data_IF_865081261595
#
_entry.id   IF_865081261595
#
_cell.length_a   1.000
_cell.length_b   1.000
_cell.length_c   1.000
_cell.angle_alpha   90.00
_cell.angle_beta   90.00
_cell.angle_gamma   90.00
#
_symmetry.space_group_name_H-M   'P 1'
#
loop_
_entity.id
_entity.type
_entity.pdbx_description
1 polymer ?
#
# COMPACT_ATOMS: atom_id res chain seq x y z
N UNK A 1 58.60 2.66 18.39
CA UNK A 1 57.14 3.64 18.74
C UNK A 1 56.26 3.73 17.46
N UNK A 2 55.09 2.47 17.71
CA UNK A 2 54.91 1.62 16.43
C UNK A 2 53.12 1.45 17.14
N UNK A 3 52.32 2.32 17.08
CA UNK A 3 51.11 2.34 17.85
C UNK A 3 49.91 1.91 17.05
N UNK A 4 49.74 0.29 16.79
CA UNK A 4 48.72 -0.02 16.51
C UNK A 4 47.31 0.11 16.51
N UNK A 5 46.36 0.47 15.13
CA UNK A 5 44.99 0.92 15.40
C UNK A 5 44.72 -0.56 15.30
N UNK A 6 43.70 -0.71 15.71
CA UNK A 6 42.77 -2.13 16.14
C UNK A 6 41.64 -1.98 15.46
N UNK A 7 41.42 -2.55 14.44
CA UNK A 7 40.12 -2.87 13.84
C UNK A 7 38.89 -2.92 14.63
N UNK A 8 37.63 -2.02 15.48
CA UNK A 8 37.04 -3.04 15.68
C UNK A 8 35.61 -3.91 14.74
N UNK A 9 36.18 -4.97 14.55
CA UNK A 9 34.38 -5.69 14.53
C UNK A 9 33.67 -5.65 15.18
N UNK A 10 32.81 -4.83 14.90
CA UNK A 10 31.10 -5.05 15.26
C UNK A 10 30.23 -4.17 14.55
N UNK A 11 30.15 -4.62 13.24
CA UNK A 11 28.68 -4.26 11.70
C UNK A 11 28.48 -5.76 11.45
N UNK A 12 27.29 -5.90 12.65
CA UNK A 12 26.40 -7.53 12.28
C UNK A 12 25.84 -6.91 11.21
N UNK A 13 25.78 -6.81 9.56
CA UNK A 13 24.92 -6.77 8.71
C UNK A 13 24.02 -8.11 8.57
N UNK A 14 22.52 -7.94 9.30
CA UNK A 14 21.67 -9.17 8.97
C UNK A 14 20.98 -8.98 7.65
N UNK A 15 21.07 -10.31 7.05
CA UNK A 15 20.52 -11.33 6.21
C UNK A 15 19.88 -10.18 4.88
N UNK A 16 21.02 -10.19 3.87
CA UNK A 16 20.72 -10.00 2.80
C UNK A 16 19.74 -10.82 1.67
N UNK A 17 19.67 -11.64 1.80
CA UNK A 17 19.19 -12.95 1.37
C UNK A 17 18.06 -12.54 0.15
N UNK A 18 17.08 -12.19 0.41
CA UNK A 18 15.90 -11.79 -0.48
C UNK A 18 15.86 -10.12 -1.57
N UNK A 19 16.45 -9.58 -1.12
CA UNK A 19 17.41 -8.25 -1.53
C UNK A 19 18.28 -8.92 -3.40
N UNK A 20 18.64 -9.86 -2.94
CA UNK A 20 19.45 -10.42 -3.74
C UNK A 20 18.49 -11.59 -4.83
N UNK A 21 17.52 -11.97 -4.30
CA UNK A 21 16.40 -12.92 -5.04
C UNK A 21 15.81 -11.99 -6.23
N UNK A 22 14.74 -10.73 -5.49
CA UNK A 22 14.15 -9.63 -6.35
C UNK A 22 14.68 -9.48 -7.58
N UNK A 23 16.08 -9.06 -7.54
CA UNK A 23 17.72 -8.59 -8.51
C UNK A 23 17.74 -9.83 -9.18
N UNK A 24 17.62 -10.81 -8.86
CA UNK A 24 17.83 -11.90 -9.90
C UNK A 24 16.51 -12.39 -10.87
N UNK A 25 15.73 -12.06 -10.11
CA UNK A 25 13.90 -12.15 -10.72
C UNK A 25 14.42 -10.83 -11.55
N UNK A 26 14.62 -9.64 -11.80
CA UNK A 26 14.24 -8.76 -12.46
C UNK A 26 15.70 -8.43 -13.61
N UNK A 27 17.11 -9.64 -13.35
CA UNK A 27 17.60 -9.85 -14.76
C UNK A 27 17.15 -10.76 -15.43
N UNK A 28 16.73 -11.83 -14.71
CA UNK A 28 15.86 -12.86 -15.70
C UNK A 28 14.97 -12.39 -16.54
N UNK A 29 13.94 -11.79 -16.31
CA UNK A 29 12.95 -11.03 -16.71
C UNK A 29 13.63 -10.32 -17.98
N UNK A 30 14.82 -9.55 -18.12
CA UNK A 30 15.57 -9.10 -19.15
C UNK A 30 16.04 -9.85 -20.30
N UNK A 31 16.19 -10.82 -19.62
CA UNK A 31 17.07 -11.90 -21.05
C UNK A 31 15.82 -12.86 -21.83
N UNK A 32 14.79 -12.63 -21.17
CA UNK A 32 13.68 -13.91 -22.46
C UNK A 32 12.87 -13.29 -23.37
N UNK A 33 12.99 -11.49 -23.25
CA UNK A 33 12.91 -11.00 -24.46
C UNK A 33 13.15 -11.20 -26.16
N UNK A 34 14.16 -11.52 -26.32
CA UNK A 34 14.77 -11.87 -27.60
C UNK A 34 14.04 -12.61 -28.06
N UNK A 35 13.22 -12.68 -29.18
CA UNK A 35 12.88 -12.92 -30.55
C UNK A 35 11.32 -13.63 -30.82
N UNK A 36 10.84 -13.43 -31.95
CA UNK A 36 9.89 -13.36 -32.82
C UNK A 36 8.90 -12.70 -33.39
N UNK A 37 8.69 -12.66 -34.75
CA UNK A 37 8.49 -12.14 -35.79
C UNK A 37 6.94 -11.75 -36.14
N UNK A 38 6.73 -10.82 -36.69
CA UNK A 38 5.83 -9.58 -36.53
C UNK A 38 4.17 -10.60 -37.12
N UNK A 39 2.93 -11.00 -36.64
CA UNK A 39 2.03 -11.53 -37.53
C UNK A 39 1.63 -10.20 -37.54
N UNK A 40 0.82 -9.71 -38.84
CA UNK A 40 -0.30 -8.72 -39.63
C UNK A 40 -1.29 -9.24 -39.10
N UNK A 41 -2.10 -8.42 -38.20
CA UNK A 41 -3.72 -9.23 -38.02
C UNK A 41 -4.25 -8.47 -36.57
N UNK A 42 -4.65 -7.63 -36.23
CA UNK A 42 -5.46 -6.85 -34.94
C UNK A 42 -4.71 -5.88 -34.73
N UNK A 43 -5.20 -4.45 -34.37
CA UNK A 43 -4.05 -3.66 -33.61
C UNK A 43 -4.95 -3.78 -32.04
N UNK A 44 -4.84 -3.92 -31.01
CA UNK A 44 -5.40 -4.04 -30.09
C UNK A 44 -4.35 -3.10 -28.59
N UNK A 45 -4.90 -1.92 -28.22
CA UNK A 45 -3.94 -1.27 -27.49
C UNK A 45 -4.84 -0.69 -26.37
N UNK A 46 -3.99 -1.03 -25.39
CA UNK A 46 -4.40 -0.60 -23.85
C UNK A 46 -4.52 1.02 -23.28
N UNK A 47 -5.80 1.46 -24.08
CA UNK A 47 -5.70 3.15 -23.78
C UNK A 47 -5.71 3.81 -22.49
N UNK A 48 -6.18 2.65 -21.74
CA UNK A 48 -6.09 3.39 -19.70
C UNK A 48 -5.00 3.60 -19.75
N UNK A 49 -4.35 4.98 -19.86
CA UNK A 49 -2.77 4.65 -19.31
C UNK A 49 -3.19 5.23 -17.58
N UNK A 50 -4.11 5.47 -17.09
CA UNK A 50 -4.22 5.38 -15.85
C UNK A 50 -4.20 4.28 -14.92
N UNK A 51 -3.44 3.76 -13.80
CA UNK A 51 -3.61 2.89 -13.09
C UNK A 51 -3.57 3.27 -11.61
N UNK A 52 -4.86 3.09 -10.62
CA UNK A 52 -5.03 3.59 -9.55
C UNK A 52 -3.37 2.79 -8.51
N UNK A 53 -3.03 3.16 -7.66
CA UNK A 53 -2.08 3.14 -6.65
C UNK A 53 -2.51 1.96 -5.78
N UNK A 54 -1.23 0.56 -5.63
CA UNK A 54 -2.07 -0.02 -4.83
C UNK A 54 -2.73 -0.14 -3.61
N UNK A 55 -2.31 0.73 -2.90
CA UNK A 55 -2.44 0.74 -1.46
C UNK A 55 -3.37 1.88 -1.44
N UNK A 56 -4.25 1.76 0.01
CA UNK A 56 -5.23 2.82 0.33
C UNK A 56 -4.63 4.00 1.19
N UNK A 57 -3.56 4.15 1.23
CA UNK A 57 -2.47 5.07 1.74
C UNK A 57 -1.91 5.63 0.92
N UNK A 58 -1.51 5.28 -0.32
CA UNK A 58 -0.73 5.75 -1.66
C UNK A 58 -1.88 6.92 -2.35
N UNK A 59 -1.43 7.24 -2.90
CA UNK A 59 -1.89 8.33 -4.11
C UNK A 59 -3.19 7.92 -4.60
N UNK A 60 -3.70 8.42 -6.01
CA UNK A 60 -4.71 8.01 -6.52
C UNK A 60 -3.63 7.30 -7.69
N UNK A 61 -2.82 7.51 -8.27
CA UNK A 61 -2.09 7.09 -9.23
C UNK A 61 -0.54 6.79 -9.06
N UNK A 62 -0.26 7.58 -8.35
CA UNK A 62 1.17 7.31 -7.68
C UNK A 62 1.12 6.38 -5.96
N UNK A 63 2.36 5.43 -6.58
CA UNK A 63 2.28 4.82 -5.32
C UNK A 63 3.28 5.70 -4.18
N UNK A 64 3.18 4.92 -2.94
CA UNK A 64 4.60 5.51 -1.73
C UNK A 64 5.61 4.26 -2.02
N UNK A 65 6.32 4.62 -1.04
CA UNK A 65 7.37 3.07 -0.77
C UNK A 65 6.72 2.64 0.55
N UNK A 66 5.79 3.04 0.97
CA UNK A 66 5.22 2.02 1.94
C UNK A 66 4.63 0.71 2.08
N UNK A 67 5.04 -0.12 3.39
CA UNK A 67 5.06 -1.12 3.07
C UNK A 67 3.93 -1.93 4.01
N UNK A 68 2.61 -1.07 3.86
CA UNK A 68 1.79 -1.34 4.96
C UNK A 68 1.05 -1.93 5.90
N UNK A 69 2.54 -2.78 6.46
CA UNK A 69 2.49 -3.38 7.99
C UNK A 69 2.72 -4.69 7.46
N UNK A 70 2.76 -5.11 8.74
CA UNK A 70 2.83 -7.05 8.93
C UNK A 70 1.18 -7.58 9.07
N UNK A 71 1.02 -8.49 8.01
CA UNK A 71 0.07 -9.14 7.96
C UNK A 71 -1.43 -8.20 7.71
N UNK A 72 -1.62 -6.73 7.30
CA UNK A 72 -2.39 -5.98 6.93
C UNK A 72 -3.01 -5.89 5.35
N UNK A 73 -4.07 -6.39 5.95
CA UNK A 73 -4.84 -6.51 4.49
C UNK A 73 -5.78 -5.40 3.86
N UNK A 74 -5.53 -4.77 2.48
CA UNK A 74 -6.38 -4.34 1.84
C UNK A 74 -7.06 -4.80 0.68
N UNK A 75 -8.44 -3.73 0.58
CA UNK A 75 -9.48 -4.18 -0.71
C UNK A 75 -10.04 -2.74 -1.40
N UNK A 76 -9.79 -2.86 -2.63
CA UNK A 76 -10.25 -1.11 -3.11
C UNK A 76 -11.01 -1.50 -4.10
N UNK A 77 -11.92 -0.88 -4.35
CA UNK A 77 -12.73 -0.79 -5.62
C UNK A 77 -12.58 0.68 -6.38
N UNK A 78 -12.15 0.71 -7.56
CA UNK A 78 -11.52 2.25 -8.29
C UNK A 78 -12.45 2.11 -9.54
N UNK A 79 -12.97 3.29 -9.99
CA UNK A 79 -13.93 3.35 -10.97
C UNK A 79 -13.37 4.75 -11.60
N UNK A 80 -12.69 4.98 -12.73
CA UNK A 80 -12.37 5.94 -13.56
C UNK A 80 -13.15 5.95 -14.76
N UNK A 81 -13.87 7.49 -14.98
CA UNK A 81 -14.35 7.68 -16.51
C UNK A 81 -13.14 8.27 -17.05
N UNK A 82 -13.08 8.11 -18.23
CA UNK A 82 -11.96 9.06 -19.15
C UNK A 82 -13.43 9.53 -20.45
N UNK A 83 -12.85 10.95 -20.57
CA UNK A 83 -13.15 11.82 -21.87
C UNK A 83 -12.66 12.14 -23.21
N UNK A 84 -12.82 11.42 -24.15
CA UNK A 84 -11.91 11.09 -25.72
C UNK A 84 -10.25 10.55 -25.18
N UNK A 85 -10.72 9.45 -24.80
CA UNK A 85 -9.45 8.61 -24.98
C UNK A 85 -8.02 8.56 -25.07
N UNK A 86 -8.99 8.44 -27.19
CA UNK A 86 -8.05 8.63 -27.92
C UNK A 86 -8.68 9.58 -29.37
N UNK A 87 -7.85 10.31 -29.47
CA UNK A 87 -7.78 11.55 -30.80
C UNK A 87 -7.30 11.36 -31.50
N UNK A 88 -7.42 11.35 -32.85
CA UNK A 88 -6.72 11.90 -33.79
C UNK A 88 -6.83 12.86 -34.46
N UNK A 89 -5.43 13.72 -34.67
CA UNK A 89 -5.96 14.85 -35.66
C UNK A 89 -4.86 14.85 -36.56
N UNK A 90 -5.86 15.44 -38.17
CA UNK A 90 -5.32 15.08 -39.31
C UNK A 90 -4.08 16.20 -39.59
N UNK A 91 -3.28 15.84 -40.09
CA UNK A 91 -2.38 17.00 -40.49
C UNK A 91 -2.75 17.57 -41.88
N UNK A 92 -2.93 19.18 -41.81
CA UNK A 92 -3.50 19.61 -42.69
C UNK A 92 -5.13 20.55 -43.14
N UNK A 93 -5.59 19.60 -41.74
CA UNK A 93 -7.26 19.92 -42.22
C UNK A 93 -7.50 20.88 -41.10
N UNK A 94 -6.36 20.35 -39.88
CA UNK A 94 -7.35 21.23 -38.51
C UNK A 94 -8.50 20.64 -37.51
N UNK A 95 -8.87 19.06 -38.27
CA UNK A 95 -10.07 18.41 -37.85
C UNK A 95 -9.61 17.28 -36.66
N UNK A 96 -9.91 17.64 -35.41
CA UNK A 96 -9.89 16.59 -34.37
C UNK A 96 -11.02 15.50 -34.65
N UNK A 97 -10.95 14.13 -34.89
CA UNK A 97 -11.60 13.09 -34.53
C UNK A 97 -11.29 12.18 -33.74
N UNK A 98 -12.51 11.46 -32.13
CA UNK A 98 -12.42 10.88 -31.93
C UNK A 98 -12.84 9.49 -31.94
N UNK A 99 -12.02 8.28 -31.66
CA UNK A 99 -11.95 6.90 -31.27
C UNK A 99 -12.73 6.20 -30.48
N UNK A 100 -12.64 7.09 -28.93
CA UNK A 100 -12.91 6.29 -28.14
C UNK A 100 -13.15 7.62 -27.21
N UNK A 101 -15.12 8.11 -27.27
CA UNK A 101 -15.22 9.00 -26.46
C UNK A 101 -15.60 9.03 -25.31
N UNK A 102 -15.66 7.95 -24.84
CA UNK A 102 -15.92 7.61 -23.17
C UNK A 102 -15.87 6.65 -23.05
N UNK A 103 -15.13 6.09 -22.02
CA UNK A 103 -14.71 4.88 -21.67
C UNK A 103 -14.83 5.11 -19.96
N UNK A 104 -15.59 3.79 -19.22
CA UNK A 104 -15.20 3.88 -18.01
C UNK A 104 -14.76 2.31 -17.30
N UNK A 105 -13.50 2.57 -16.33
CA UNK A 105 -12.99 1.36 -16.18
C UNK A 105 -13.33 0.90 -14.77
N UNK A 106 -13.21 -0.41 -14.14
CA UNK A 106 -13.83 -0.71 -13.15
C UNK A 106 -12.35 -1.39 -12.50
N UNK A 107 -11.77 -1.40 -11.52
CA UNK A 107 -10.27 -1.98 -10.56
C UNK A 107 -11.25 -2.27 -9.54
N UNK A 108 -10.93 -3.76 -9.24
CA UNK A 108 -11.10 -4.64 -8.15
C UNK A 108 -9.75 -5.08 -7.96
N UNK A 109 -9.01 -4.01 -6.54
CA UNK A 109 -7.83 -4.17 -6.16
C UNK A 109 -7.91 -5.05 -4.86
N UNK A 110 -6.45 -6.27 -4.42
CA UNK A 110 -6.13 -6.48 -3.16
C UNK A 110 -5.12 -6.63 -2.69
N UNK A 111 -4.47 -6.38 -1.83
CA UNK A 111 -3.56 -6.03 -0.67
C UNK A 111 -3.02 -6.47 0.14
N UNK A 112 -1.89 -7.27 0.81
CA UNK A 112 -1.35 -7.98 1.73
C UNK A 112 0.24 -7.52 2.69
N UNK A 113 0.32 -7.01 3.38
CA UNK A 113 1.22 -6.33 4.17
C UNK A 113 2.27 -7.26 4.57
N UNK A 114 3.43 -8.21 4.25
CA UNK A 114 3.80 -9.21 5.56
C UNK A 114 5.63 -8.29 5.80
N UNK A 115 6.06 -8.66 7.06
CA UNK A 115 6.89 -8.46 7.53
C UNK A 115 7.15 -6.79 7.78
N UNK A 116 5.86 -5.78 7.34
CA UNK A 116 6.29 -4.33 7.57
C UNK A 116 7.11 -4.02 5.91
N UNK A 117 7.94 -4.94 5.13
CA UNK A 117 8.78 -4.97 4.19
C UNK A 117 8.40 -5.33 2.72
N UNK A 118 7.31 -5.70 2.79
CA UNK A 118 7.04 -6.82 1.68
C UNK A 118 5.36 -6.74 1.52
N UNK A 119 4.83 -6.17 0.18
CA UNK A 119 3.53 -5.94 -0.09
C UNK A 119 3.17 -6.71 -1.29
N UNK A 120 2.45 -7.46 -1.20
CA UNK A 120 1.75 -8.08 -2.34
C UNK A 120 0.26 -7.56 -2.57
N UNK A 121 0.34 -7.83 -4.35
CA UNK A 121 -1.31 -7.42 -4.42
C UNK A 121 -1.45 -7.48 -5.39
N UNK A 122 -2.93 -7.51 -6.12
CA UNK A 122 -3.11 -7.17 -7.49
C UNK A 122 -4.25 -6.90 -7.75
N UNK A 123 -4.78 -6.65 -9.34
CA UNK A 123 -5.95 -6.07 -9.87
C UNK A 123 -6.62 -6.54 -10.98
N UNK A 124 -7.73 -6.64 -11.08
CA UNK A 124 -8.49 -6.30 -12.36
C UNK A 124 -9.33 -5.43 -12.66
N UNK A 125 -9.38 -5.24 -14.01
CA UNK A 125 -9.78 -3.91 -14.72
C UNK A 125 -10.83 -4.59 -15.23
N UNK A 126 -11.90 -4.49 -15.68
CA UNK A 126 -13.09 -4.28 -16.21
C UNK A 126 -13.06 -2.74 -17.11
N UNK A 127 -13.30 -2.97 -18.26
CA UNK A 127 -13.24 -1.66 -19.03
C UNK A 127 -14.79 -1.74 -19.55
N UNK A 128 -16.11 -0.18 -19.79
CA UNK A 128 -16.70 -0.11 -20.73
C UNK A 128 -16.51 0.78 -21.38
N UNK A 129 -17.05 0.22 -22.68
CA UNK A 129 -16.95 1.52 -23.58
C UNK A 129 -18.30 1.89 -23.82
N UNK A 130 -18.47 3.16 -23.38
CA UNK A 130 -19.72 3.71 -23.57
C UNK A 130 -20.44 4.49 -24.96
N UNK A 131 -19.24 4.83 -25.38
CA UNK A 131 -19.81 5.83 -26.83
C UNK A 131 -18.29 5.71 -27.36
N UNK A 132 -18.37 4.79 -28.50
CA UNK A 132 -17.20 4.78 -29.63
C UNK A 132 -17.46 5.98 -30.53
N UNK A 133 -16.33 7.16 -30.42
CA UNK A 133 -16.53 7.91 -31.13
C UNK A 133 -16.83 7.86 -32.86
N UNK A 134 -17.11 9.06 -33.53
CA UNK A 134 -17.47 9.11 -35.24
C UNK A 134 -16.15 7.88 -35.86
N UNK A 135 -14.92 7.86 -35.04
CA UNK A 135 -13.89 7.78 -36.06
C UNK A 135 -13.27 8.20 -36.81
N UNK A 136 -12.36 8.80 -37.77
CA UNK A 136 -12.02 9.15 -38.74
C UNK A 136 -12.66 9.03 -40.07
N UNK A 137 -14.00 9.45 -39.99
CA UNK A 137 -14.99 9.47 -41.63
C UNK A 137 -14.32 10.55 -42.34
N UNK A 138 -13.20 10.53 -42.68
CA UNK A 138 -13.50 12.07 -43.32
C UNK A 138 -12.42 11.93 -44.47
N UNK A 139 -13.49 11.78 -45.89
CA UNK A 139 -13.00 12.82 -47.18
C UNK A 139 -11.54 12.20 -47.66
N UNK A 140 -11.09 10.82 -47.72
CA UNK A 140 -10.15 10.46 -48.51
C UNK A 140 -10.70 9.87 -49.35
N UNK A 141 -9.70 10.43 -51.13
CA UNK A 141 -10.45 9.68 -52.01
C UNK A 141 -9.76 8.51 -52.19
N UNK A 142 -10.86 7.02 -52.67
CA UNK A 142 -10.85 5.74 -52.85
C UNK A 142 -9.52 5.36 -53.72
N UNK A 143 -8.31 4.48 -53.25
CA UNK A 143 -8.61 3.58 -52.31
C UNK A 143 -8.73 3.47 -51.05
N UNK A 144 -8.54 4.60 -50.36
CA UNK A 144 -7.96 5.06 -49.24
C UNK A 144 -8.40 5.49 -47.88
N UNK A 145 -9.68 5.48 -48.50
CA UNK A 145 -11.06 6.38 -48.15
C UNK A 145 -11.98 5.42 -47.07
N UNK A 146 -11.65 4.57 -46.37
CA UNK A 146 -12.25 3.34 -45.29
C UNK A 146 -10.71 2.60 -44.40
N UNK A 147 -10.94 4.00 -43.44
CA UNK A 147 -10.13 3.02 -42.28
C UNK A 147 -11.15 2.27 -41.61
N UNK A 148 -11.32 0.54 -41.86
CA UNK A 148 -12.52 -0.14 -40.93
C UNK A 148 -11.90 -0.23 -39.60
N UNK A 149 -11.91 0.82 -38.69
CA UNK A 149 -12.15 1.13 -37.15
C UNK A 149 -13.20 0.44 -36.70
N UNK A 150 -13.17 -0.62 -36.34
CA UNK A 150 -14.43 -1.50 -35.42
C UNK A 150 -14.79 -0.38 -34.17
N UNK A 151 -15.46 -0.07 -34.42
CA UNK A 151 -16.23 0.93 -32.88
C UNK A 151 -16.57 -0.20 -31.89
N UNK A 152 -15.78 0.27 -31.05
CA UNK A 152 -15.70 -0.42 -29.56
C UNK A 152 -17.26 -0.17 -29.01
N UNK A 153 -17.76 -1.10 -28.62
CA UNK A 153 -18.80 -1.18 -27.90
C UNK A 153 -18.90 -2.00 -26.94
N UNK A 154 -19.47 -2.06 -25.52
CA UNK A 154 -19.68 -2.80 -24.96
C UNK A 154 -18.64 -2.93 -23.75
N UNK A 155 -18.61 -4.22 -23.26
CA UNK A 155 -17.54 -4.14 -21.65
C UNK A 155 -16.84 -5.16 -22.28
N UNK A 156 -15.13 -5.53 -21.63
CA UNK A 156 -14.63 -6.07 -21.73
C UNK A 156 -13.85 -6.48 -20.42
N UNK A 157 -13.34 -7.23 -19.52
CA UNK A 157 -12.30 -7.77 -18.97
C UNK A 157 -11.05 -7.28 -19.55
N UNK A 158 -10.39 -6.39 -18.96
CA UNK A 158 -8.85 -6.30 -18.74
C UNK A 158 -8.03 -7.26 -18.75
N UNK A 159 -6.70 -7.03 -19.06
CA UNK A 159 -5.25 -7.92 -18.11
C UNK A 159 -5.87 -7.71 -16.33
N UNK A 160 -5.15 -9.05 -16.00
CA UNK A 160 -4.98 -9.02 -14.88
C UNK A 160 -3.38 -8.88 -14.42
N UNK A 161 -3.36 -8.12 -13.62
CA UNK A 161 -1.97 -7.67 -12.86
C UNK A 161 -1.78 -8.63 -10.94
N UNK A 162 -0.35 -8.65 -11.28
CA UNK A 162 0.29 -9.59 -9.81
C UNK A 162 0.93 -8.65 -9.15
N UNK A 163 1.36 -8.35 -8.00
CA UNK A 163 2.94 -7.33 -7.46
C UNK A 163 3.49 -7.30 -6.22
N UNK A 164 4.71 -7.57 -6.19
CA UNK A 164 4.91 -7.51 -4.87
C UNK A 164 5.83 -5.49 -4.93
N UNK A 165 6.06 -5.28 -3.75
CA UNK A 165 6.69 -4.03 -3.34
C UNK A 165 7.41 -3.70 -2.34
N UNK A 166 8.69 -4.38 -2.59
CA UNK A 166 9.59 -4.29 -1.41
C UNK A 166 10.35 -3.06 -0.95
N UNK A 167 10.30 -2.63 0.11
CA UNK A 167 10.72 -1.87 0.95
C UNK A 167 11.96 -2.00 1.38
N UNK A 168 13.09 -1.19 0.96
CA UNK A 168 14.29 -1.30 1.06
C UNK A 168 15.01 -0.72 1.81
N UNK A 169 14.95 0.57 2.19
CA UNK A 169 14.78 1.30 3.40
C UNK A 169 13.49 2.28 3.95
N UNK A 170 13.81 2.48 4.93
CA UNK A 170 13.00 3.84 5.55
C UNK A 170 11.69 3.13 6.26
N UNK A 171 10.66 3.50 6.87
CA UNK A 171 9.41 3.35 7.16
C UNK A 171 8.56 4.68 6.98
N UNK A 172 7.37 4.23 7.04
CA UNK A 172 6.62 5.65 6.62
C UNK A 172 6.86 6.70 7.93
N UNK A 173 7.52 6.78 8.88
CA UNK A 173 7.92 7.71 9.86
C UNK A 173 9.19 8.36 9.99
N UNK A 174 9.55 7.76 8.62
CA UNK A 174 11.45 8.34 8.70
C UNK A 174 11.10 9.32 7.44
N UNK A 175 12.27 10.22 7.24
CA UNK A 175 11.97 11.28 6.45
C UNK A 175 12.83 10.35 4.52
N UNK A 176 12.64 9.38 4.70
CA UNK A 176 12.64 9.25 3.53
C UNK A 176 12.81 7.57 3.85
N UNK A 177 12.38 7.24 2.28
CA UNK A 177 11.63 5.57 2.16
C UNK A 177 12.19 5.24 0.69
N UNK A 178 12.71 4.12 0.32
CA UNK A 178 13.06 3.53 -0.61
C UNK A 178 12.06 2.18 -1.02
N UNK A 179 11.42 2.04 -1.89
CA UNK A 179 10.82 0.89 -2.67
C UNK A 179 11.28 0.40 -3.74
N UNK A 180 11.49 -0.92 -4.51
CA UNK A 180 11.18 -1.57 -5.40
C UNK A 180 9.85 -2.26 -5.36
N UNK A 181 8.94 -1.92 -6.54
CA UNK A 181 8.11 -3.07 -7.15
C UNK A 181 8.13 -3.63 -8.41
N UNK A 182 7.76 -4.64 -8.50
CA UNK A 182 7.48 -5.31 -9.59
C UNK A 182 6.03 -5.61 -9.94
N UNK A 183 5.08 -5.72 -10.73
CA UNK A 183 3.89 -5.72 -11.22
C UNK A 183 4.21 -6.64 -12.50
N UNK A 184 4.01 -7.90 -12.52
CA UNK A 184 3.50 -8.82 -13.54
C UNK A 184 2.42 -8.21 -14.52
N UNK A 185 1.73 -8.45 -15.77
CA UNK A 185 0.64 -8.20 -16.45
C UNK A 185 0.59 -9.88 -17.36
N UNK A 186 -0.70 -10.48 -16.94
CA UNK A 186 -1.58 -11.52 -17.41
C UNK A 186 -2.25 -11.50 -18.40
N UNK A 187 -2.10 -11.19 -19.91
CA UNK A 187 -2.82 -10.67 -21.26
C UNK A 187 -3.89 -11.24 -20.91
N UNK A 188 -4.93 -11.87 -20.23
CA UNK A 188 -6.15 -11.87 -20.39
C UNK A 188 -7.90 -11.20 -20.87
N UNK A 189 -7.26 -9.97 -21.26
CA UNK A 189 -7.91 -9.30 -22.07
C UNK A 189 -8.32 -10.10 -23.99
N UNK A 190 -6.71 -10.96 -24.19
CA UNK A 190 -6.97 -11.44 -25.63
C UNK A 190 -7.37 -12.50 -25.31
N UNK A 191 -8.31 -13.27 -24.49
CA UNK A 191 -8.81 -14.15 -24.58
C UNK A 191 -10.85 -13.65 -24.81
N UNK A 192 -10.79 -12.61 -24.60
CA UNK A 192 -12.23 -11.89 -25.14
C UNK A 192 -12.73 -11.92 -26.14
N UNK A 193 -13.68 -11.60 -27.14
CA UNK A 193 -14.06 -11.83 -28.51
C UNK A 193 -13.38 -10.51 -29.23
N UNK A 194 -12.79 -11.39 -30.69
CA UNK A 194 -12.18 -11.02 -31.61
C UNK A 194 -12.71 -9.72 -32.00
N UNK A 195 -13.80 -8.64 -31.52
CA UNK A 195 -14.49 -7.74 -31.85
C UNK A 195 -13.84 -6.58 -31.16
N UNK A 196 -13.25 -6.49 -30.00
CA UNK A 196 -13.06 -6.02 -28.57
C UNK A 196 -11.54 -5.80 -28.67
N UNK A 197 -11.20 -4.41 -29.42
CA UNK A 197 -9.62 -4.00 -29.64
C UNK A 197 -8.86 -3.65 -28.89
N UNK A 198 -9.59 -2.98 -27.13
CA UNK A 198 -8.74 -1.67 -26.78
C UNK A 198 -9.08 -2.07 -25.13
N UNK A 199 -9.12 -3.32 -24.67
CA UNK A 199 -9.08 -3.64 -23.06
C UNK A 199 -7.42 -4.41 -22.71
N UNK A 200 -6.30 -4.27 -23.89
CA UNK A 200 -5.36 -4.80 -23.25
C UNK A 200 -4.00 -5.46 -24.25
N UNK A 201 -3.20 -5.79 -24.11
CA UNK A 201 -2.00 -6.10 -24.68
C UNK A 201 -2.27 -7.32 -26.25
N UNK A 202 -1.84 -7.23 -27.11
CA UNK A 202 -2.61 -8.47 -28.09
C UNK A 202 -1.94 -9.80 -28.40
N UNK A 203 -0.73 -10.08 -27.79
CA UNK A 203 -0.10 -11.33 -27.67
C UNK A 203 -1.10 -12.26 -27.02
N UNK A 204 -1.78 -13.23 -28.21
CA UNK A 204 -2.43 -14.48 -27.72
C UNK A 204 -2.26 -14.79 -26.03
N UNK A 205 -2.86 -14.96 -25.08
CA UNK A 205 -2.43 -15.53 -23.75
C UNK A 205 -2.02 -17.15 -23.82
N UNK A 206 -0.80 -17.69 -23.05
CA UNK A 206 -0.23 -16.30 -21.86
C UNK A 206 1.64 -15.83 -22.77
N UNK A 207 1.46 -14.53 -22.57
CA UNK A 207 2.98 -13.46 -22.40
C UNK A 207 3.03 -12.94 -21.07
N UNK A 208 4.15 -12.94 -21.01
CA UNK A 208 4.46 -11.86 -19.78
C UNK A 208 5.04 -11.26 -19.71
N UNK A 209 4.26 -9.95 -19.51
CA UNK A 209 4.29 -8.10 -19.27
C UNK A 209 4.90 -7.87 -18.20
N UNK A 210 4.74 -6.85 -17.56
CA UNK A 210 5.39 -6.32 -16.43
C UNK A 210 6.30 -5.36 -16.31
N UNK A 211 5.70 -4.24 -15.15
CA UNK A 211 6.34 -3.17 -14.42
C UNK A 211 7.58 -3.30 -13.66
N UNK A 212 8.93 -2.36 -13.84
CA UNK A 212 9.46 -2.61 -12.29
C UNK A 212 10.02 -0.94 -12.30
N UNK A 213 9.40 -0.21 -11.13
CA UNK A 213 9.29 0.76 -10.60
C UNK A 213 10.29 0.97 -9.59
N UNK A 214 10.89 2.13 -9.25
CA UNK A 214 11.16 2.49 -8.07
C UNK A 214 10.74 3.78 -7.49
N UNK A 215 10.40 3.32 -6.17
CA UNK A 215 9.44 4.36 -5.72
C UNK A 215 10.52 4.97 -4.31
N UNK A 216 10.25 6.40 -4.71
CA UNK A 216 11.03 6.86 -3.42
C UNK A 216 9.86 7.85 -2.62
N UNK A 217 9.75 8.23 -1.55
CA UNK A 217 8.96 8.64 -0.27
C UNK A 217 9.82 9.66 0.58
N UNK A 218 9.76 10.86 0.22
CA UNK A 218 10.10 11.94 1.21
C UNK A 218 9.11 12.12 2.15
N UNK A 219 9.14 12.15 3.62
CA UNK A 219 8.36 12.55 4.58
C UNK A 219 8.69 13.96 4.98
N UNK A 220 7.43 14.50 5.61
CA UNK A 220 8.02 16.37 6.36
C UNK A 220 7.57 15.66 7.75
N UNK A 221 7.26 15.14 8.38
CA UNK A 221 6.40 14.32 9.45
C UNK A 221 5.22 14.06 8.79
N UNK A 222 4.35 14.27 10.00
CA UNK A 222 2.79 13.42 9.55
C UNK A 222 2.24 13.87 8.83
N UNK A 223 2.62 15.16 7.79
CA UNK A 223 1.66 16.52 7.24
C UNK A 223 1.48 15.99 5.78
N UNK A 224 3.16 16.05 5.14
CA UNK A 224 3.55 16.00 3.99
C UNK A 224 4.28 14.91 3.71
N UNK A 225 3.72 14.25 2.60
CA UNK A 225 4.53 13.05 1.88
C UNK A 225 5.02 13.15 0.32
N UNK A 226 6.20 13.51 -0.33
CA UNK A 226 6.60 13.51 -1.39
C UNK A 226 6.54 12.31 -2.53
N UNK A 227 5.51 11.67 -3.14
CA UNK A 227 6.11 9.83 -3.88
C UNK A 227 7.02 10.71 -5.18
N UNK A 228 7.49 9.90 -5.50
CA UNK A 228 8.59 9.73 -6.79
C UNK A 228 8.72 8.79 -7.54
N UNK A 229 8.24 8.24 -8.86
CA UNK A 229 8.25 7.28 -8.95
C UNK A 229 9.04 7.20 -10.25
N UNK A 230 9.75 5.89 -10.76
CA UNK A 230 10.39 6.15 -12.08
C UNK A 230 10.60 4.47 -12.20
N UNK A 231 10.13 4.24 -13.49
CA UNK A 231 10.66 2.54 -13.72
C UNK A 231 10.56 2.55 -15.65
N UNK A 232 10.25 1.33 -15.67
CA UNK A 232 9.89 0.86 -17.18
C UNK A 232 9.06 -0.13 -17.33
N UNK A 233 8.34 -0.66 -17.99
CA UNK A 233 7.09 -1.11 -18.47
C UNK A 233 7.91 -1.62 -20.22
N UNK A 234 7.81 -3.27 -19.52
CA UNK A 234 8.58 -4.32 -20.53
C UNK A 234 7.12 -5.13 -21.08
N UNK A 235 6.70 -4.20 -22.83
CA UNK A 235 6.07 -4.68 -23.18
C UNK A 235 6.81 -5.97 -24.21
N UNK A 236 5.78 -6.88 -24.38
CA UNK A 236 6.17 -8.50 -25.40
C UNK A 236 6.30 -7.76 -26.68
N UNK A 237 5.73 -6.87 -27.61
CA UNK A 237 5.75 -6.92 -28.51
C UNK A 237 5.65 -5.08 -28.97
N UNK A 238 6.33 -4.58 -29.44
CA UNK A 238 5.92 -3.26 -30.43
C UNK A 238 5.08 -3.48 -31.15
N UNK A 239 4.24 -2.37 -31.08
CA UNK A 239 2.74 -2.31 -31.91
C UNK A 239 3.02 -1.01 -33.05
N UNK A 240 2.87 -0.89 -34.21
CA UNK A 240 2.62 0.37 -35.04
C UNK A 240 0.89 0.38 -34.76
N UNK A 241 0.64 1.47 -34.54
CA UNK A 241 -0.54 1.92 -34.97
C UNK A 241 -0.74 2.91 -35.78
N UNK A 242 -0.93 2.70 -37.13
CA UNK A 242 -0.92 3.73 -38.19
C UNK A 242 -1.55 5.10 -37.96
N UNK A 243 -1.45 6.58 -38.19
CA UNK A 243 -0.44 6.28 -38.96
C UNK A 243 0.95 7.09 -38.35
N UNK A 244 1.03 7.64 -36.95
CA UNK A 244 2.51 8.05 -36.62
C UNK A 244 2.39 7.06 -35.02
N UNK A 245 1.64 5.95 -34.78
CA UNK A 245 2.25 5.73 -33.25
C UNK A 245 2.80 4.13 -32.90
N UNK A 246 3.63 4.27 -32.42
CA UNK A 246 4.61 3.13 -31.88
C UNK A 246 4.23 2.97 -29.94
N UNK A 247 3.43 1.54 -30.05
CA UNK A 247 3.13 1.33 -28.05
C UNK A 247 4.31 0.07 -27.90
N UNK A 248 5.00 0.02 -26.98
CA UNK A 248 6.13 -0.74 -27.13
C UNK A 248 6.37 -1.06 -25.54
N UNK A 249 7.56 -0.46 -25.25
CA UNK A 249 8.66 -0.80 -24.13
C UNK A 249 8.88 0.61 -23.75
N UNK A 250 8.12 1.47 -22.19
CA UNK A 250 8.38 2.23 -22.20
C UNK A 250 8.81 3.04 -20.67
N UNK A 251 9.23 3.82 -20.81
CA UNK A 251 9.75 4.53 -19.56
C UNK A 251 8.50 5.20 -18.60
N UNK A 252 8.27 5.00 -17.29
CA UNK A 252 7.18 5.29 -16.86
C UNK A 252 7.73 6.67 -15.43
N UNK A 253 7.11 7.69 -15.62
CA UNK A 253 7.53 8.96 -14.58
C UNK A 253 6.68 8.55 -14.00
N UNK A 254 6.46 9.35 -12.27
CA UNK A 254 5.42 10.57 -11.72
C UNK A 254 6.35 11.02 -10.34
N UNK A 255 5.51 12.06 -10.17
CA UNK A 255 5.63 12.74 -8.57
C UNK A 255 4.27 13.55 -8.18
N UNK A 256 4.63 13.75 -6.87
CA UNK A 256 2.77 14.19 -6.39
C UNK A 256 3.56 14.52 -4.98
N UNK A 257 2.42 15.12 -4.29
CA UNK A 257 1.89 15.70 -3.38
C UNK A 257 1.07 15.28 -2.81
N UNK A 258 1.22 14.92 -1.41
CA UNK A 258 0.27 13.87 -0.65
C UNK A 258 0.31 15.00 0.98
N UNK A 259 -0.96 15.68 1.41
CA UNK A 259 -1.08 16.45 2.35
C UNK A 259 -1.98 15.68 3.09
N UNK A 260 -1.58 15.48 4.18
CA UNK A 260 -2.12 14.30 5.39
C UNK A 260 -2.36 15.27 6.79
N UNK A 261 -4.43 15.36 6.56
CA UNK A 261 -4.40 16.03 7.67
C UNK A 261 -5.27 15.35 8.53
N UNK A 262 -4.64 15.24 10.08
CA UNK A 262 -5.52 14.87 11.12
C UNK A 262 -5.15 13.15 11.50
N UNK A 263 -3.59 13.31 11.18
CA UNK A 263 -3.24 11.59 11.37
C UNK A 263 -3.50 10.28 10.31
N UNK A 264 -3.46 11.43 9.23
CA UNK A 264 -3.75 10.56 7.97
C UNK A 264 -4.68 10.30 7.72
N UNK A 265 -6.00 10.91 8.33
CA UNK A 265 -7.38 10.56 8.06
C UNK A 265 -7.80 11.11 6.72
N UNK A 266 -7.49 12.45 6.58
CA UNK A 266 -7.35 12.93 5.32
C UNK A 266 -6.42 13.26 4.74
N UNK A 267 -6.74 12.52 3.40
CA UNK A 267 -5.69 12.79 2.60
C UNK A 267 -6.03 13.89 1.50
N UNK A 268 -5.21 15.21 0.91
CA UNK A 268 -5.52 15.61 -0.41
C UNK A 268 -3.94 15.91 -0.99
N UNK A 269 -4.54 15.07 -2.60
CA UNK A 269 -3.17 14.54 -2.88
C UNK A 269 -3.10 15.72 -4.42
N UNK A 270 -2.33 15.61 -4.96
CA UNK A 270 -1.80 16.53 -6.34
C UNK A 270 -0.35 15.89 -6.82
N UNK A 271 -1.06 15.10 -7.91
CA UNK A 271 0.18 14.10 -8.17
C UNK A 271 0.10 14.60 -9.79
N UNK A 272 1.54 13.89 -10.46
CA UNK A 272 1.60 14.00 -11.99
C UNK A 272 2.04 12.77 -12.05
N UNK A 273 1.48 11.87 -13.56
CA UNK A 273 2.42 10.87 -13.90
C UNK A 273 2.72 10.97 -15.47
N UNK A 274 3.25 10.16 -16.03
CA UNK A 274 3.51 10.10 -16.98
C UNK A 274 4.29 8.69 -17.71
N UNK A 275 4.44 7.90 -19.06
CA UNK A 275 4.99 7.47 -19.69
C UNK A 275 5.29 7.87 -21.29
N UNK A 276 6.99 7.67 -21.38
CA UNK A 276 7.51 7.97 -22.53
C UNK A 276 7.77 6.54 -23.45
N UNK A 277 7.73 6.23 -24.75
CA UNK A 277 8.45 5.45 -24.93
C UNK A 277 9.65 5.38 -24.96
N UNK A 278 11.07 4.16 -24.94
CA UNK A 278 11.51 3.90 -24.58
C UNK A 278 12.79 3.00 -25.99
N UNK A 279 11.97 3.73 -27.07
CA UNK A 279 12.52 3.38 -28.25
C UNK A 279 13.50 3.32 -28.91
N UNK A 280 14.58 3.35 -29.97
CA UNK A 280 15.59 3.81 -30.49
C UNK A 280 15.22 4.72 -31.71
N UNK A 281 13.98 4.66 -31.62
CA UNK A 281 13.71 4.52 -33.22
C UNK A 281 12.58 5.84 -33.47
N UNK A 282 12.29 6.50 -32.19
CA UNK A 282 11.47 7.51 -32.14
C UNK A 282 12.32 8.54 -30.82
N UNK A 283 12.23 9.35 -31.05
CA UNK A 283 12.71 10.72 -29.70
C UNK A 283 12.24 10.54 -28.73
N UNK A 284 12.96 10.57 -27.57
CA UNK A 284 12.64 10.69 -26.23
C UNK A 284 11.94 12.03 -26.17
N UNK A 285 10.89 12.36 -25.66
CA UNK A 285 9.95 13.16 -25.82
C UNK A 285 8.77 13.85 -27.08
N UNK A 286 8.64 12.90 -27.90
CA UNK A 286 7.66 13.29 -28.79
C UNK A 286 6.09 13.62 -27.99
N UNK A 287 5.58 14.84 -28.52
CA UNK A 287 4.29 15.17 -27.97
C UNK A 287 2.86 13.51 -27.83
N UNK A 288 3.38 12.35 -28.92
CA UNK A 288 1.88 11.61 -29.09
C UNK A 288 2.65 10.55 -28.43
N UNK A 289 3.89 10.51 -28.11
CA UNK A 289 4.20 9.09 -27.07
C UNK A 289 4.36 9.42 -26.01
N UNK A 290 4.32 11.07 -24.90
CA UNK A 290 5.11 11.41 -23.90
C UNK A 290 3.60 11.95 -23.30
N UNK A 291 2.81 11.05 -23.28
CA UNK A 291 1.30 11.14 -22.64
C UNK A 291 1.40 12.13 -20.64
N UNK A 292 1.62 13.29 -20.19
CA UNK A 292 1.47 13.58 -18.95
C UNK A 292 0.00 13.85 -18.70
N UNK A 293 -0.29 13.49 -17.47
CA UNK A 293 -1.19 13.51 -16.69
C UNK A 293 -1.17 14.41 -15.33
N UNK A 294 -2.02 15.37 -14.82
CA UNK A 294 -1.81 15.55 -13.47
C UNK A 294 -3.09 15.46 -12.92
N UNK A 295 -3.59 14.79 -11.91
CA UNK A 295 -4.53 14.53 -11.21
C UNK A 295 -4.50 15.32 -9.77
N UNK A 296 -5.65 15.53 -8.65
CA UNK A 296 -6.15 16.61 -7.94
C UNK A 296 -7.12 15.60 -6.95
N UNK A 297 -6.86 15.29 -6.30
CA UNK A 297 -7.76 14.39 -5.39
C UNK A 297 -7.96 14.34 -3.90
N UNK A 298 -9.06 14.01 -3.01
CA UNK A 298 -9.74 13.68 -1.96
C UNK A 298 -9.92 12.30 -1.48
N UNK A 299 -9.17 11.67 0.02
CA UNK A 299 -9.20 10.73 0.29
C UNK A 299 -9.53 10.67 2.05
N UNK A 300 -10.22 10.19 2.36
CA UNK A 300 -10.98 9.96 3.85
C UNK A 300 -10.42 8.16 4.12
N UNK A 301 -9.89 8.08 5.15
CA UNK A 301 -9.75 6.75 5.71
C UNK A 301 -10.23 7.32 7.25
N UNK A 302 -11.18 6.38 7.46
CA UNK A 302 -11.89 6.24 8.79
C UNK A 302 -11.41 5.36 9.80
N UNK A 303 -11.39 5.67 11.17
CA UNK A 303 -10.45 5.04 12.19
C UNK A 303 -10.90 3.36 11.83
N UNK A 304 -12.20 3.07 11.65
CA UNK A 304 -12.55 1.86 11.08
C UNK A 304 -11.68 0.67 9.66
N UNK A 305 -10.56 1.76 9.17
CA UNK A 305 -9.97 0.79 7.97
C UNK A 305 -10.75 1.49 6.78
N UNK A 306 -12.12 1.77 6.83
CA UNK A 306 -13.15 2.26 5.66
C UNK A 306 -12.56 3.44 4.98
N UNK A 307 -12.12 3.05 3.55
CA UNK A 307 -11.51 4.65 2.38
C UNK A 307 -12.55 4.71 1.25
N UNK A 308 -12.51 6.19 1.20
CA UNK A 308 -13.49 7.06 -0.21
C UNK A 308 -12.84 7.94 -0.20
N UNK A 309 -12.63 7.85 -1.69
CA UNK A 309 -11.93 8.91 -2.52
C UNK A 309 -12.05 9.22 -3.57
N UNK A 310 -12.11 10.54 -4.16
CA UNK A 310 -12.61 11.21 -5.16
C UNK A 310 -11.17 11.71 -5.85
N UNK A 311 -11.11 11.80 -6.97
CA UNK A 311 -10.08 12.51 -7.72
C UNK A 311 -10.59 12.84 -9.43
N UNK A 312 -9.87 14.07 -9.91
CA UNK A 312 -10.04 14.64 -10.92
C UNK A 312 -8.62 14.95 -11.82
N UNK A 313 -8.76 14.72 -13.23
CA UNK A 313 -7.31 15.06 -14.01
C UNK A 313 -7.96 15.00 -15.05
N UNK A 314 -6.39 15.92 -15.79
CA UNK A 314 -6.27 16.17 -16.83
C UNK A 314 -4.84 15.96 -17.39
N UNK A 315 -5.13 15.71 -19.11
CA UNK A 315 -3.92 15.61 -19.92
C UNK A 315 -3.04 17.40 -19.59
N UNK A 316 -1.62 17.22 -19.04
CA UNK A 316 -0.70 18.69 -19.82
C UNK A 316 -0.37 18.22 -21.37
N UNK A 317 0.00 17.40 -21.37
CA UNK A 317 0.82 17.00 -22.96
C UNK A 317 -0.66 15.72 -23.34
N UNK A 318 -1.50 16.19 -24.70
CA UNK A 318 -1.87 15.46 -25.29
C UNK A 318 -1.22 13.66 -25.87
N UNK A 319 -1.57 13.03 -25.29
CA UNK A 319 -0.72 11.36 -26.25
C UNK A 319 -1.52 10.17 -26.33
N UNK A 320 -1.45 9.35 -27.10
CA UNK A 320 -2.55 8.26 -26.77
C UNK A 320 -2.78 7.83 -25.06
N UNK A 321 -4.05 7.71 -24.82
CA UNK A 321 -4.41 7.42 -23.80
C UNK A 321 -4.49 8.43 -22.90
N UNK A 322 -4.22 9.59 -22.93
CA UNK A 322 -4.45 10.57 -22.06
C UNK A 322 -5.81 11.49 -22.32
N UNK A 323 -6.45 10.94 -21.59
CA UNK A 323 -8.00 12.25 -21.48
C UNK A 323 -7.67 13.40 -21.76
N UNK A 324 -9.18 14.27 -22.25
CA UNK A 324 -9.01 15.72 -22.15
C UNK A 324 -9.61 15.72 -20.75
N UNK A 325 -10.23 15.18 -19.83
CA UNK A 325 -10.42 14.93 -18.23
C UNK A 325 -10.91 13.60 -17.95
N UNK A 326 -10.32 13.07 -16.47
CA UNK A 326 -10.93 11.94 -16.21
C UNK A 326 -11.30 12.06 -14.72
N UNK A 327 -12.51 11.83 -14.24
CA UNK A 327 -12.76 11.24 -13.13
C UNK A 327 -12.93 10.05 -12.62
N UNK A 328 -12.21 10.23 -10.96
CA UNK A 328 -12.22 8.84 -10.33
C UNK A 328 -12.73 8.71 -8.76
N UNK A 329 -13.46 7.56 -8.79
CA UNK A 329 -14.12 7.37 -7.46
C UNK A 329 -13.54 5.98 -7.02
N UNK A 330 -13.47 6.47 -5.57
CA UNK A 330 -12.67 4.85 -4.79
C UNK A 330 -13.27 4.67 -3.26
N UNK A 331 -13.58 3.38 -3.94
CA UNK A 331 -14.33 2.78 -1.97
C UNK A 331 -13.02 1.49 -1.89
N UNK A 332 -12.69 1.61 -0.40
CA UNK A 332 -11.88 0.63 -0.03
C UNK A 332 -11.81 0.57 1.32
N UNK A 333 -10.81 -0.57 1.72
CA UNK A 333 -10.98 -0.99 3.00
C UNK A 333 -9.12 -1.71 3.27
N UNK A 334 -8.57 -0.97 4.27
CA UNK A 334 -7.52 -1.43 4.97
C UNK A 334 -7.71 -1.71 6.45
N UNK A 335 -6.65 -3.12 6.79
CA UNK A 335 -7.19 -2.81 8.33
C UNK A 335 -6.67 -2.27 9.13
N UNK A 336 -7.56 -1.32 10.03
CA UNK A 336 -6.68 -0.73 11.06
C UNK A 336 -5.08 -1.52 11.23
N UNK A 337 -4.35 -0.21 11.89
CA UNK A 337 -2.81 -0.96 12.81
C UNK A 337 -3.77 -1.41 13.75
N UNK A 338 -2.62 -2.43 14.63
CA UNK A 338 -2.97 -3.23 15.28
C UNK A 338 -3.08 -1.84 16.72
N UNK A 339 -4.12 -2.18 17.46
CA UNK A 339 -3.42 -0.96 19.02
C UNK A 339 -2.48 -1.77 19.58
N UNK A 340 -1.16 -1.34 19.82
CA UNK A 340 -0.46 -1.50 20.50
C UNK A 340 -0.76 -1.46 22.10
N UNK A 341 -0.96 -2.44 22.77
CA UNK A 341 -1.51 -2.22 24.51
C UNK A 341 -0.18 -2.45 25.29
N UNK A 342 0.69 -1.24 26.36
CA UNK A 342 1.59 -1.36 26.54
C UNK A 342 1.61 -2.51 27.76
N UNK A 343 2.69 -2.61 28.70
CA UNK A 343 2.48 -3.12 29.88
C UNK A 343 3.86 -1.90 30.38
N UNK A 344 2.87 -1.08 30.97
CA UNK A 344 4.22 0.05 31.59
C UNK A 344 5.14 0.04 32.68
N UNK A 345 4.43 -0.99 33.61
CA UNK A 345 5.86 -1.07 34.76
C UNK A 345 6.22 -2.68 34.94
N UNK A 346 6.04 -3.94 33.37
CA UNK A 346 6.43 -4.82 33.09
C UNK A 346 6.18 -6.04 33.87
N UNK A 347 5.25 -6.25 34.61
CA UNK A 347 4.29 -7.19 35.23
C UNK A 347 3.76 -8.34 34.79
N UNK A 348 3.59 -8.00 33.14
CA UNK A 348 3.10 -8.92 31.96
C UNK A 348 2.04 -8.78 32.17
N UNK A 349 0.73 -7.77 32.63
CA UNK A 349 -0.29 -7.27 32.41
C UNK A 349 -0.18 -6.38 31.78
N UNK A 350 -1.38 -6.27 30.58
CA UNK A 350 -1.55 -5.05 29.60
C UNK A 350 -2.25 -3.95 30.37
N UNK A 351 -1.64 -2.71 29.85
CA UNK A 351 -2.26 -1.73 30.36
C UNK A 351 -3.76 -1.40 30.74
N UNK A 352 -4.48 -2.53 29.75
CA UNK A 352 -5.95 -1.89 29.39
C UNK A 352 -6.63 -2.70 30.52
N UNK A 353 -6.01 -4.34 30.84
CA UNK A 353 -6.76 -5.16 32.15
C UNK A 353 -6.00 -4.85 33.36
N UNK A 354 -5.11 -4.00 33.54
CA UNK A 354 -4.08 -3.87 34.71
C UNK A 354 -4.99 -2.98 35.76
N UNK A 355 -5.40 -2.47 36.55
CA UNK A 355 -6.23 -1.62 37.58
C UNK A 355 -4.82 -0.81 37.66
N UNK A 356 -3.79 -0.97 38.24
CA UNK A 356 -2.56 -0.16 38.94
C UNK A 356 -0.90 -0.02 37.45
N UNK A 357 -2.15 0.62 36.05
CA UNK A 357 -0.34 0.36 35.49
C UNK A 357 0.53 1.11 34.90
N UNK A 358 0.89 1.53 36.08
CA UNK A 358 2.44 1.89 36.45
C UNK A 358 3.23 1.34 38.13
N UNK A 359 2.59 0.34 38.91
CA UNK A 359 2.82 0.12 39.79
C UNK A 359 2.75 -1.79 39.45
N UNK A 360 3.92 -2.46 39.31
CA UNK A 360 4.27 -3.62 39.21
C UNK A 360 3.50 -4.39 40.07
N UNK A 361 2.36 -5.33 39.94
CA UNK A 361 2.31 -6.81 40.78
C UNK A 361 3.28 -7.53 41.52
N UNK A 362 3.03 -8.06 42.91
CA UNK A 362 3.92 -8.65 43.62
C UNK A 362 3.87 -10.00 43.25
N UNK A 363 3.39 -10.38 42.77
CA UNK A 363 2.83 -12.14 42.59
C UNK A 363 3.24 -12.82 43.84
N UNK A 364 2.58 -12.55 45.17
CA UNK A 364 2.61 -13.49 46.19
C UNK A 364 1.36 -14.74 46.61
N UNK A 365 0.73 -14.34 45.26
CA UNK A 365 -0.75 -15.60 45.41
C UNK A 365 -2.01 -15.11 46.09
N UNK A 366 -2.11 -13.82 46.58
CA UNK A 366 -2.72 -12.78 46.98
C UNK A 366 -3.35 -11.88 46.03
N UNK A 367 -4.41 -12.03 45.42
CA UNK A 367 -5.01 -11.18 44.27
C UNK A 367 -4.32 -10.38 43.23
N UNK A 368 -3.24 -11.54 42.50
CA UNK A 368 -2.28 -11.28 41.67
C UNK A 368 -3.31 -11.52 39.85
N UNK A 369 -4.68 -10.81 40.19
CA UNK A 369 -5.43 -10.90 38.93
C UNK A 369 -5.73 -9.58 38.72
N UNK A 370 -5.82 -8.48 39.26
CA UNK A 370 -5.53 -6.92 39.52
C UNK A 370 -4.44 -6.28 38.73
N UNK A 371 -3.58 -6.52 39.10
CA UNK A 371 -2.39 -5.78 38.25
C UNK A 371 -1.67 -4.65 39.86
N UNK A 372 -2.67 -5.08 40.75
CA UNK A 372 -2.20 -3.71 41.70
C UNK A 372 -1.29 -5.11 43.25
N UNK A 373 0.30 -4.05 43.22
CA UNK A 373 0.97 -4.47 44.13
C UNK A 373 0.04 -4.65 45.48
N UNK A 374 -0.69 -5.77 46.20
CA UNK A 374 -0.92 -5.87 47.86
C UNK A 374 0.36 -5.88 48.49
N UNK A 375 0.79 -4.69 49.09
CA UNK A 375 2.21 -4.79 49.88
C UNK A 375 1.38 -4.88 51.36
N UNK A 376 0.34 -5.31 52.10
CA UNK A 376 -0.24 -5.37 52.78
C UNK A 376 -1.91 -6.52 53.30
N UNK A 377 -1.32 -7.93 52.85
CA UNK A 377 -2.78 -8.46 52.45
C UNK A 377 -3.84 -8.51 53.36
N UNK A 378 -3.61 -8.63 54.55
CA UNK A 378 -4.41 -8.23 55.45
C UNK A 378 -5.28 -6.95 56.42
N UNK A 379 -4.38 -6.12 56.01
CA UNK A 379 -4.74 -4.88 56.17
C UNK A 379 -4.62 -4.49 57.48
N UNK A 380 -3.58 -5.45 58.61
CA UNK A 380 -3.40 -4.52 59.59
C UNK A 380 -2.40 -3.39 60.01
N UNK A 381 -1.46 -3.17 59.08
CA UNK A 381 -0.15 -2.04 59.07
C UNK A 381 0.91 -2.34 59.15
N UNK A 382 0.98 -3.62 59.29
CA UNK A 382 2.67 -4.74 58.90
C UNK A 382 2.66 -4.70 57.75
N UNK A 383 3.54 -4.85 56.50
CA UNK A 383 3.69 -5.02 55.69
C UNK A 383 3.80 -6.08 55.51
N UNK A 384 3.27 -7.20 54.02
CA UNK A 384 4.01 -9.09 54.07
C UNK A 384 5.41 -9.02 54.21
N UNK A 385 6.13 -8.63 54.00
CA UNK A 385 7.22 -8.33 54.23
C UNK A 385 8.05 -8.60 55.23
N UNK A 386 7.80 -7.44 56.59
CA UNK A 386 7.79 -8.02 57.69
C UNK A 386 6.71 -8.81 58.79
N UNK A 387 5.67 -9.61 57.97
CA UNK A 387 4.67 -9.71 58.74
C UNK A 387 4.73 -11.38 58.71
N UNK A 388 4.55 -12.03 60.06
CA UNK A 388 4.85 -13.58 60.43
C UNK A 388 3.89 -14.42 59.87
N UNK A 389 2.46 -13.68 59.66
CA UNK A 389 1.13 -13.84 59.18
C UNK A 389 0.82 -13.22 58.29
N UNK A 390 1.46 -12.84 57.03
CA UNK A 390 0.74 -12.40 55.82
C UNK A 390 -0.77 -12.47 55.31
N UNK A 391 -1.48 -12.77 56.09
CA UNK A 391 -2.66 -13.32 55.32
C UNK A 391 -3.87 -13.22 56.37
N UNK A 392 -3.66 -13.33 57.78
CA UNK A 392 -4.05 -13.62 59.23
C UNK A 392 -3.95 -11.91 60.19
N UNK A 393 -5.03 -11.26 60.10
CA UNK A 393 -4.37 -9.52 60.86
C UNK A 393 -4.43 -10.38 62.04
N UNK A 394 -3.30 -9.13 62.59
CA UNK A 394 -2.94 -8.88 63.97
C UNK A 394 -4.12 -8.10 64.63
N UNK A 395 -4.02 -8.91 66.29
CA UNK A 395 -5.09 -8.32 67.09
C UNK A 395 -4.66 -7.42 68.02
N UNK A 396 -4.10 -6.34 67.50
CA UNK A 396 -3.43 -5.08 68.69
C UNK A 396 -4.70 -4.97 70.03
N UNK A 397 -3.83 -5.78 70.93
CA UNK A 397 -4.19 -5.82 72.30
C UNK A 397 -2.68 -4.96 73.55
N UNK A 398 -1.56 -5.50 72.97
CA UNK A 398 -0.38 -4.77 73.70
C UNK A 398 0.71 -6.15 73.99
N UNK A 399 -0.29 -7.34 73.02
CA UNK A 399 1.17 -8.36 73.54
C UNK A 399 1.29 -8.77 72.01
N UNK A 400 3.23 -8.89 71.87
CA UNK A 400 3.67 -9.25 70.54
C UNK A 400 3.15 -8.24 69.47
N UNK A 401 2.70 -7.19 69.53
CA UNK A 401 1.80 -6.94 68.73
C UNK A 401 2.54 -6.17 67.12
N UNK A 402 4.18 -6.43 67.25
CA UNK A 402 5.06 -5.23 65.76
C UNK A 402 5.31 -6.96 65.10
N UNK A 403 5.09 -8.70 65.26
CA UNK A 403 5.42 -9.34 64.81
C UNK A 403 4.06 -9.95 63.45
N UNK A 404 2.68 -9.16 63.27
CA UNK A 404 1.74 -8.93 63.03
C UNK A 404 1.22 -10.50 62.67
N UNK A 405 1.70 -11.36 64.02
CA UNK A 405 0.44 -12.69 63.86
C UNK A 405 -0.67 -11.99 64.86
N UNK A 406 -2.07 -13.00 65.04
CA UNK A 406 -2.52 -13.06 66.05
C UNK A 406 -1.97 -13.33 67.12
N UNK A 407 -2.48 -13.38 68.22
CA UNK A 407 -2.10 -13.67 69.46
C UNK A 407 -3.22 -13.83 70.46
N UNK A 408 -4.07 -14.73 70.05
CA UNK A 408 -5.74 -15.37 70.70
C UNK A 408 -5.47 -15.56 72.32
N UNK A 409 -4.05 -16.25 72.76
CA UNK A 409 -3.83 -16.92 73.47
C UNK A 409 -2.60 -16.00 74.34
N UNK A 410 -2.35 -15.19 74.96
CA UNK A 410 -1.20 -14.45 75.38
C UNK A 410 -0.87 -15.28 76.58
N UNK A 411 -1.29 -15.67 77.62
CA UNK A 411 -0.73 -16.56 78.47
C UNK A 411 -0.30 -18.54 78.30
N UNK A 412 -0.67 -18.79 77.52
CA UNK A 412 -0.61 -19.97 77.05
C UNK A 412 -1.50 -21.11 77.44
N UNK A 413 -2.36 -20.65 78.41
CA UNK A 413 -3.14 -21.46 79.22
C UNK A 413 -4.07 -22.28 78.28
N UNK A 414 -4.70 -22.39 77.34
CA UNK A 414 -5.56 -22.73 76.41
C UNK A 414 -6.73 -21.77 76.70
N UNK A 415 -7.16 -20.92 77.06
CA UNK A 415 -7.89 -20.34 77.12
C UNK A 415 -7.81 -18.75 76.40
N UNK A 416 -8.43 -18.59 75.59
CA UNK A 416 -8.75 -17.48 74.29
C UNK A 416 -8.80 -15.97 75.14
N UNK A 417 -8.11 -14.81 75.03
CA UNK A 417 -7.66 -14.03 75.95
C UNK A 417 -9.65 -13.14 75.86
N UNK A 418 -10.31 -13.32 74.52
CA UNK A 418 -11.61 -12.53 74.78
C UNK A 418 -12.15 -13.45 75.69
N UNK A 419 -12.04 -14.45 76.53
CA UNK A 419 -12.59 -15.59 77.00
C UNK A 419 -12.13 -16.09 78.69
N UNK A 420 -10.87 -15.09 78.74
CA UNK A 420 -9.92 -15.19 79.77
C UNK A 420 -10.49 -13.88 80.42
N UNK A 421 -10.53 -14.50 82.43
CA UNK A 421 -10.78 -13.16 83.51
C UNK A 421 -9.05 -12.86 83.83
N UNK A 422 -8.28 -13.81 83.38
CA UNK A 422 -6.41 -13.21 83.68
C UNK A 422 -5.95 -13.17 82.35
N UNK A 423 -6.12 -12.68 81.47
CA UNK A 423 -5.15 -12.90 79.90
C UNK A 423 -3.92 -12.66 79.96
N UNK A 424 -3.25 -12.23 80.94
CA UNK A 424 -1.94 -12.08 81.02
C UNK A 424 -0.91 -12.77 81.93
#
# INVERSE_FOLDING_TARGET
MEDGVTQSDDLRIFGRGWVATLLAVVMSALSAASGVAAQTGSTQIDLNQYRPAELATDGFALSTADGQGHKRFGFMIVMDYNDDALVFEQAGVGTTSSVVHRQLTGHIMWNLGIFERLVVFGDIAYHFIIDAGQGAQVGLPPPAGQFDYLLPAGGEFGDVYLGARGVLYGNRDDVFELALQATMTINTSSLSNDQQRYGGQVSKSPYLGGWFELLMTFNAGDVVRIPIQAGYKLGTQGQSVPPNLFVGTEFTFGGGLLFMISQDRFMISAESFGRTAANSTVAFWTREETPVEVLGGRRYLKPNGFVIGVSGSAAVTPGYGAPDWRGVGLIGYTMPPPVVIGDSDGDGMLDDVDECPNDAEDFDGFQDEDGCPDLDNDGDGVLDVNDGCPNDPEDVDGFEDEDGCPDPDNDGDGILDVDDQCPD
#
